data_IF_198551703714
#
_entry.id   IF_198551703714
#
_cell.length_a   1.000
_cell.length_b   1.000
_cell.length_c   1.000
_cell.angle_alpha   90.00
_cell.angle_beta   90.00
_cell.angle_gamma   90.00
#
_symmetry.space_group_name_H-M   'P 1'
#
loop_
_entity.id
_entity.type
_entity.pdbx_description
1 polymer ?
#
# COMPACT_ATOMS: atom_id res chain seq x y z
N UNK A 1 -6.18 23.24 4.48
CA UNK A 1 -6.71 22.79 5.54
C UNK A 1 -6.02 21.26 5.00
N UNK A 2 -5.33 20.32 5.57
CA UNK A 2 -4.45 19.35 5.40
C UNK A 2 -5.43 17.87 5.65
N UNK A 3 -5.50 17.65 4.35
CA UNK A 3 -5.99 15.71 4.17
C UNK A 3 -5.80 15.00 5.11
N UNK A 4 -6.18 14.43 5.53
CA UNK A 4 -6.63 13.47 7.01
C UNK A 4 -6.04 12.20 6.68
N UNK A 5 -5.76 11.08 6.83
CA UNK A 5 -4.76 9.94 6.41
C UNK A 5 -6.18 9.22 5.92
N UNK A 6 -6.46 8.97 7.24
CA UNK A 6 -8.07 8.20 6.23
C UNK A 6 -8.97 8.62 4.92
N UNK A 7 -8.93 9.36 4.76
CA UNK A 7 -9.12 10.13 3.62
C UNK A 7 -8.11 10.07 2.17
N UNK A 8 -7.29 9.22 2.47
CA UNK A 8 -6.17 8.99 1.69
C UNK A 8 -6.58 7.13 1.35
N UNK A 9 -6.64 6.71 2.64
CA UNK A 9 -7.09 5.27 2.67
C UNK A 9 -8.40 5.00 2.12
N UNK A 10 -9.41 5.38 2.29
CA UNK A 10 -11.03 5.13 1.45
C UNK A 10 -10.39 5.79 -0.15
N UNK A 11 -9.87 6.68 -0.40
CA UNK A 11 -9.55 7.29 -1.77
C UNK A 11 -8.52 6.08 -2.69
N UNK A 12 -7.57 5.44 -1.61
CA UNK A 12 -6.90 4.62 -3.17
C UNK A 12 -7.78 3.43 -2.48
N UNK A 13 -8.87 2.71 -1.54
CA UNK A 13 -9.67 1.69 -1.64
C UNK A 13 -11.12 1.93 -2.99
N UNK A 14 -11.26 2.96 -3.09
CA UNK A 14 -11.96 3.44 -4.16
C UNK A 14 -11.35 3.26 -5.51
N UNK A 15 -10.43 3.82 -5.48
CA UNK A 15 -9.46 3.55 -6.74
C UNK A 15 -9.03 2.39 -7.44
N UNK A 16 -8.72 1.52 -6.39
CA UNK A 16 -8.20 0.05 -6.75
C UNK A 16 -9.80 -0.60 -7.37
N UNK A 17 -10.88 -0.23 -6.68
CA UNK A 17 -12.05 -0.80 -6.93
C UNK A 17 -13.19 -0.58 -8.22
N UNK A 18 -12.04 1.00 -9.01
CA UNK A 18 -12.56 1.76 -10.35
C UNK A 18 -10.95 0.61 -11.21
N UNK A 19 -10.38 0.74 -10.66
CA UNK A 19 -9.33 0.20 -11.62
C UNK A 19 -9.61 -1.29 -11.87
N UNK A 20 -9.57 -2.16 -10.88
CA UNK A 20 -10.28 -3.46 -11.00
C UNK A 20 -11.03 -3.47 -11.77
N UNK A 21 -12.60 -2.76 -11.72
CA UNK A 21 -13.93 -2.95 -12.64
C UNK A 21 -12.96 -2.58 -14.44
N UNK A 22 -12.09 -1.94 -14.39
CA UNK A 22 -11.28 -2.45 -15.67
C UNK A 22 -10.45 -3.54 -16.10
N UNK A 23 -10.97 -4.51 -15.65
CA UNK A 23 -10.36 -5.51 -15.82
C UNK A 23 -8.64 -5.55 -16.03
N UNK A 24 -7.85 -5.21 -15.40
CA UNK A 24 -6.02 -5.16 -15.86
C UNK A 24 -5.93 -6.06 -16.15
N UNK A 25 -4.82 -6.44 -16.54
CA UNK A 25 -3.78 -7.64 -16.67
C UNK A 25 -2.59 -7.43 -16.40
N UNK A 26 -2.37 -7.88 -15.31
CA UNK A 26 -0.76 -7.84 -14.75
C UNK A 26 -0.03 -9.01 -15.85
N UNK A 27 1.24 -9.00 -15.96
CA UNK A 27 2.44 -9.78 -16.94
C UNK A 27 3.71 -9.92 -16.26
N UNK A 28 4.04 -11.07 -16.22
CA UNK A 28 5.58 -11.08 -16.24
C UNK A 28 6.39 -11.57 -17.31
N UNK A 29 7.56 -11.52 -17.75
CA UNK A 29 8.46 -12.32 -18.74
C UNK A 29 8.08 -13.63 -19.18
N UNK A 30 7.27 -14.20 -18.98
CA UNK A 30 6.52 -15.57 -19.25
C UNK A 30 5.04 -16.19 -19.08
N UNK A 31 4.40 -14.89 -18.78
CA UNK A 31 3.00 -15.58 -18.14
C UNK A 31 1.81 -14.63 -17.98
N UNK A 32 1.36 -13.97 -18.93
CA UNK A 32 0.07 -13.38 -18.36
C UNK A 32 -1.42 -13.90 -17.41
N UNK A 33 -1.38 -13.08 -16.22
CA UNK A 33 -1.99 -12.94 -15.28
C UNK A 33 -3.59 -13.36 -15.68
N UNK A 34 -4.54 -13.70 -14.97
CA UNK A 34 -5.89 -13.21 -14.94
C UNK A 34 -6.12 -12.13 -14.90
N UNK A 35 -7.76 -11.93 -15.15
CA UNK A 35 -7.66 -9.68 -15.16
C UNK A 35 -8.18 -9.70 -13.93
N UNK A 36 -7.92 -8.84 -13.29
CA UNK A 36 -8.22 -7.90 -12.19
C UNK A 36 -7.15 -6.80 -11.26
N UNK A 37 -7.23 -6.59 -10.36
CA UNK A 37 -6.11 -5.71 -9.38
C UNK A 37 -5.57 -6.63 -8.63
N UNK A 38 -5.69 -8.45 -8.48
CA UNK A 38 -5.01 -8.86 -7.61
C UNK A 38 -3.56 -9.59 -8.41
N UNK A 39 -3.46 -9.37 -9.54
CA UNK A 39 -2.28 -9.67 -10.56
C UNK A 39 -1.33 -8.07 -10.53
N UNK A 40 -1.88 -7.53 -10.10
CA UNK A 40 -0.63 -5.96 -10.38
C UNK A 40 0.36 -6.34 -8.94
N UNK A 41 2.27 -5.47 -9.70
CA UNK A 41 2.71 -5.33 -9.07
C UNK A 41 1.80 -4.18 -8.50
N UNK A 42 2.78 -3.91 -7.00
CA UNK A 42 2.65 -2.65 -6.14
C UNK A 42 2.81 -1.30 -7.14
N UNK A 43 3.36 -1.18 -7.75
CA UNK A 43 4.18 -0.51 -8.74
C UNK A 43 3.00 -0.04 -9.92
N UNK A 44 2.61 -0.93 -10.17
CA UNK A 44 1.34 -0.67 -11.47
C UNK A 44 0.19 -0.93 -11.09
N UNK A 45 -0.12 -1.14 -9.59
CA UNK A 45 -1.40 -0.62 -9.06
C UNK A 45 -1.22 0.78 -8.21
N UNK A 46 -0.41 1.53 -7.82
CA UNK A 46 -0.13 2.81 -7.53
C UNK A 46 -0.06 3.83 -8.67
N UNK A 47 0.43 3.45 -9.63
CA UNK A 47 0.23 3.67 -11.18
C UNK A 47 -1.39 4.31 -11.63
N UNK A 48 -1.96 2.91 -11.48
CA UNK A 48 -3.19 3.04 -12.11
C UNK A 48 -4.35 3.86 -11.09
N UNK A 49 -4.05 3.84 -9.46
CA UNK A 49 -5.10 4.36 -8.49
C UNK A 49 -4.74 5.85 -8.70
N UNK A 50 -3.59 6.00 -8.12
CA UNK A 50 -3.24 7.92 -8.93
C UNK A 50 -3.54 8.48 -9.81
N UNK A 51 -3.42 7.38 -11.07
CA UNK A 51 -4.57 7.95 -12.46
C UNK A 51 -5.76 8.01 -12.24
N UNK A 52 -6.47 7.43 -11.46
CA UNK A 52 -8.01 7.28 -11.50
C UNK A 52 -7.91 8.64 -9.87
N UNK A 53 -7.42 8.61 -9.14
CA UNK A 53 -7.32 10.00 -8.05
C UNK A 53 -7.00 11.37 -8.66
N UNK A 54 -6.30 11.32 -9.65
CA UNK A 54 -5.74 12.25 -10.69
C UNK A 54 -6.96 12.84 -11.33
N UNK A 55 -7.92 11.89 -11.75
CA UNK A 55 -8.82 11.89 -12.79
C UNK A 55 -10.02 12.92 -11.87
N UNK A 56 -10.52 12.12 -10.76
CA UNK A 56 -11.73 12.20 -10.10
C UNK A 56 -11.42 13.36 -8.71
N UNK A 57 -10.30 13.42 -8.55
CA UNK A 57 -9.80 14.92 -7.26
C UNK A 57 -8.55 15.42 -7.85
N UNK A 58 -8.44 16.55 -8.93
CA UNK A 58 -7.54 16.93 -9.12
C UNK A 58 -6.85 17.88 -8.40
N UNK A 59 -8.05 18.81 -7.26
CA UNK A 59 -7.63 19.19 -6.76
C UNK A 59 -6.78 18.89 -5.13
N UNK A 60 -6.64 17.75 -4.97
CA UNK A 60 -5.82 16.58 -3.94
C UNK A 60 -4.74 15.89 -4.84
N UNK A 61 -4.91 15.73 -5.72
CA UNK A 61 -3.78 14.29 -6.37
C UNK A 61 -2.91 15.08 -7.58
N UNK A 62 -3.55 16.09 -7.95
CA UNK A 62 -2.87 16.29 -9.50
C UNK A 62 -1.50 16.40 -8.85
N UNK A 63 -0.75 17.05 -8.41
CA UNK A 63 0.66 17.28 -8.06
C UNK A 63 1.13 16.35 -7.32
N UNK A 64 0.27 14.82 -7.04
CA UNK A 64 0.98 14.11 -6.38
C UNK A 64 1.97 13.04 -7.05
N UNK A 65 2.88 13.03 -6.36
CA UNK A 65 3.70 11.44 -7.32
C UNK A 65 5.43 11.07 -6.82
N UNK A 66 5.61 10.22 -7.25
CA UNK A 66 6.85 9.99 -6.78
C UNK A 66 7.70 11.23 -6.15
N UNK A 67 8.96 11.09 -5.75
CA UNK A 67 9.54 12.21 -5.27
C UNK A 67 10.71 11.84 -4.42
N UNK A 68 11.96 12.12 -4.82
CA UNK A 68 13.03 11.55 -4.35
C UNK A 68 13.20 11.86 -2.60
N UNK A 69 13.75 11.12 -2.13
CA UNK A 69 14.27 11.26 -0.70
C UNK A 69 15.19 12.64 -1.02
N UNK A 70 15.28 13.50 0.52
CA UNK A 70 16.38 14.12 -0.14
C UNK A 70 17.84 14.08 0.77
N UNK A 71 18.32 14.41 0.16
CA UNK A 71 19.99 13.64 0.47
C UNK A 71 19.97 12.16 -0.05
N UNK A 72 19.37 11.70 -0.49
CA UNK A 72 19.25 9.96 -1.26
C UNK A 72 19.10 9.88 -2.77
N UNK A 73 19.48 8.73 -2.87
CA UNK A 73 19.28 8.55 -4.55
C UNK A 73 17.80 7.84 -4.76
N UNK A 74 17.19 7.19 -3.52
CA UNK A 74 15.84 6.52 -3.92
C UNK A 74 14.31 7.76 -3.69
N UNK A 75 13.15 6.65 -4.08
CA UNK A 75 12.16 7.91 -3.95
C UNK A 75 11.03 7.28 -2.98
N UNK A 76 10.50 8.12 -2.46
CA UNK A 76 9.19 7.85 -1.56
C UNK A 76 8.27 7.88 -2.78
N UNK A 77 7.24 6.62 -2.36
CA UNK A 77 6.60 6.04 -3.32
C UNK A 77 5.51 7.33 -3.83
N UNK A 78 5.03 7.79 -2.85
CA UNK A 78 3.81 8.80 -3.15
C UNK A 78 3.97 10.29 -2.25
N UNK A 79 4.33 11.63 -2.67
CA UNK A 79 4.58 12.44 -1.88
C UNK A 79 2.84 13.51 -2.56
N UNK A 80 2.06 13.72 -1.46
CA UNK A 80 1.32 14.97 -1.79
C UNK A 80 1.58 16.11 -1.03
N UNK A 81 2.20 17.15 -2.07
CA UNK A 81 2.85 18.38 -1.38
C UNK A 81 2.17 19.43 -0.31
N UNK A 82 2.87 19.57 0.64
CA UNK A 82 2.36 20.20 1.76
C UNK A 82 1.40 18.86 2.68
N UNK A 83 1.35 17.88 2.37
CA UNK A 83 -0.07 17.39 3.23
C UNK A 83 1.20 15.89 3.38
N UNK A 84 1.29 14.44 2.49
CA UNK A 84 1.83 13.96 3.13
C UNK A 84 2.85 13.27 2.21
N UNK A 85 4.00 12.69 2.56
CA UNK A 85 4.92 11.47 2.11
C UNK A 85 4.60 10.33 2.43
N UNK A 86 4.30 8.98 1.77
CA UNK A 86 4.07 7.97 1.93
C UNK A 86 4.52 6.80 1.17
N UNK A 87 4.75 5.94 2.09
CA UNK A 87 5.44 4.90 1.49
C UNK A 87 4.48 3.54 0.83
N UNK A 88 4.16 2.72 0.37
CA UNK A 88 3.11 1.85 0.05
C UNK A 88 4.06 0.10 0.06
N UNK A 89 3.07 -0.77 0.56
CA UNK A 89 3.45 -2.05 0.88
C UNK A 89 1.91 -2.45 -0.04
N UNK A 90 2.19 -3.95 -0.79
CA UNK A 90 1.37 -4.97 -1.33
C UNK A 90 1.64 -5.84 -0.57
N UNK A 91 0.31 -6.59 0.10
CA UNK A 91 0.30 -7.94 0.93
C UNK A 91 -0.88 -9.27 0.05
N UNK A 92 -0.05 -9.55 -0.67
CA UNK A 92 -0.60 -10.90 -0.95
C UNK A 92 -0.47 -12.27 -0.85
N UNK A 93 -0.99 -12.89 0.54
CA UNK A 93 -0.59 -14.14 0.93
C UNK A 93 -1.22 -15.28 -0.49
N UNK A 94 -1.82 -15.12 -1.44
CA UNK A 94 -1.87 -16.02 -2.28
C UNK A 94 -1.80 -15.29 -3.93
N UNK A 95 -1.11 -16.30 -4.65
CA UNK A 95 -1.04 -16.24 -6.23
C UNK A 95 -2.11 -15.86 -7.22
N UNK A 96 -1.77 -15.67 -8.42
CA UNK A 96 -2.91 -15.80 -9.61
C UNK A 96 -3.14 -17.08 -9.56
N UNK A 97 -3.00 -18.20 -9.19
CA UNK A 97 -2.49 -19.40 -9.31
C UNK A 97 -3.81 -19.73 -8.34
N UNK A 98 -4.18 -19.26 -7.22
CA UNK A 98 -4.68 -19.78 -6.01
C UNK A 98 -3.53 -20.26 -5.07
N UNK A 99 -2.57 -20.66 -5.18
CA UNK A 99 -1.56 -21.32 -4.32
C UNK A 99 -0.83 -19.97 -3.37
N UNK A 100 -0.87 -20.44 -2.17
CA UNK A 100 -0.22 -20.03 -1.19
C UNK A 100 1.15 -19.19 -1.68
N UNK A 101 1.39 -17.77 -1.32
CA UNK A 101 2.94 -16.66 -1.68
C UNK A 101 3.74 -17.25 -0.02
N UNK A 102 4.99 -17.46 -0.38
CA UNK A 102 5.71 -17.80 0.78
C UNK A 102 6.43 -16.41 1.58
N UNK A 103 7.10 -15.44 0.50
CA UNK A 103 7.71 -14.06 1.50
C UNK A 103 6.54 -12.96 1.48
N UNK A 104 5.24 -13.14 1.55
CA UNK A 104 4.39 -12.19 1.32
C UNK A 104 4.02 -10.81 2.23
N UNK A 105 4.37 -11.95 3.84
CA UNK A 105 4.67 -11.57 4.64
C UNK A 105 6.24 -10.34 5.42
N UNK A 106 7.10 -11.00 4.87
CA UNK A 106 8.06 -10.51 4.67
C UNK A 106 8.48 -8.91 3.96
N UNK A 107 7.34 -9.24 3.00
CA UNK A 107 7.41 -7.32 2.20
C UNK A 107 6.73 -5.82 3.64
N UNK A 108 5.93 -6.70 5.06
CA UNK A 108 5.89 -5.48 5.85
C UNK A 108 6.86 -6.01 7.43
N UNK A 109 7.01 -7.03 7.26
CA UNK A 109 7.73 -7.57 8.77
C UNK A 109 9.25 -7.86 8.84
N UNK A 110 9.80 -7.94 7.94
CA UNK A 110 11.34 -7.77 7.68
C UNK A 110 12.14 -6.37 8.40
N UNK A 111 12.89 -6.40 9.53
CA UNK A 111 13.35 -5.61 10.22
C UNK A 111 14.31 -5.06 10.07
N UNK A 112 15.18 -5.31 9.50
CA UNK A 112 16.54 -5.31 9.29
C UNK A 112 16.00 -3.93 8.23
N UNK A 113 17.78 -2.66 8.63
CA UNK A 113 17.65 -1.46 8.47
C UNK A 113 18.11 -1.96 6.98
N UNK A 114 17.58 -0.72 6.03
CA UNK A 114 17.95 -1.20 4.16
C UNK A 114 17.45 -2.12 3.66
N UNK A 115 16.47 -2.09 4.24
CA UNK A 115 15.19 -3.40 3.39
C UNK A 115 14.00 -2.55 2.51
N UNK A 116 13.33 -3.09 2.16
CA UNK A 116 12.44 -2.28 1.50
C UNK A 116 10.89 -2.79 2.15
N UNK A 117 10.81 -3.24 3.16
CA UNK A 117 9.87 -3.90 3.76
C UNK A 117 8.87 -2.28 4.58
N UNK A 118 7.66 -2.55 5.09
CA UNK A 118 7.14 -1.26 5.66
C UNK A 118 8.34 -0.87 7.04
N UNK A 119 8.73 -1.81 7.68
CA UNK A 119 9.12 -1.60 8.99
C UNK A 119 10.24 -0.55 8.05
N UNK A 120 11.46 -0.97 7.46
CA UNK A 120 12.48 -0.74 7.06
C UNK A 120 12.37 0.43 6.07
N UNK A 121 10.97 0.85 5.24
CA UNK A 121 10.68 2.15 4.79
C UNK A 121 9.61 3.22 5.86
N UNK A 122 9.37 2.70 7.15
CA UNK A 122 9.02 3.36 8.38
C UNK A 122 10.28 3.97 8.77
N UNK A 123 10.99 3.31 8.83
CA UNK A 123 12.56 4.02 9.67
C UNK A 123 13.26 5.31 8.75
N UNK A 124 13.41 4.68 7.28
CA UNK A 124 13.47 5.52 6.22
C UNK A 124 12.99 6.74 5.94
N UNK A 125 12.12 6.60 5.92
CA UNK A 125 10.79 7.90 6.24
C UNK A 125 10.99 8.65 7.29
N UNK A 126 11.15 8.36 8.62
CA UNK A 126 11.25 8.85 9.49
C UNK A 126 12.35 9.66 9.69
N UNK A 127 13.56 9.11 9.55
CA UNK A 127 15.05 9.77 9.54
C UNK A 127 14.89 10.99 7.90
N UNK A 128 14.15 10.75 7.19
CA UNK A 128 14.33 12.02 6.33
C UNK A 128 14.05 13.43 6.68
N UNK A 129 14.27 14.09 5.53
CA UNK A 129 13.70 15.64 6.06
C UNK A 129 12.73 15.97 5.10
N UNK A 130 11.73 15.48 4.82
CA UNK A 130 10.56 15.76 4.31
C UNK A 130 9.55 16.70 5.34
N UNK A 131 9.14 18.10 4.65
CA UNK A 131 8.32 18.66 5.39
C UNK A 131 6.86 18.30 5.95
N UNK A 132 6.14 17.56 4.71
CA UNK A 132 5.11 16.95 4.88
C UNK A 132 5.44 16.09 6.11
N UNK A 133 4.06 15.63 6.70
CA UNK A 133 3.48 14.72 7.69
C UNK A 133 4.07 12.88 6.89
N UNK A 134 3.82 12.10 7.01
CA UNK A 134 4.92 10.70 7.00
C UNK A 134 4.11 9.63 7.43
N UNK A 135 3.85 8.62 6.29
CA UNK A 135 2.87 7.53 6.75
C UNK A 135 3.32 6.69 5.84
N UNK A 136 2.62 5.65 6.52
CA UNK A 136 2.74 4.13 5.73
C UNK A 136 1.15 3.44 5.38
N UNK A 137 1.25 3.36 4.34
CA UNK A 137 0.10 2.67 3.40
C UNK A 137 0.30 0.45 3.27
N UNK A 138 -0.29 0.05 3.87
CA UNK A 138 -0.47 -1.37 3.36
C UNK A 138 -1.32 -1.68 2.65
N UNK A 139 -1.75 -2.13 1.79
CA UNK A 139 -2.67 -3.01 0.86
C UNK A 139 -2.73 -3.95 0.38
N UNK A 140 -3.70 -4.65 0.85
CA UNK A 140 -3.78 -6.48 0.18
C UNK A 140 -5.03 -7.05 -0.31
N UNK A 141 -5.07 -8.21 -0.72
CA UNK A 141 -6.17 -8.99 -1.58
C UNK A 141 -6.24 -10.48 -0.91
N UNK A 142 -7.60 -10.37 -0.47
CA UNK A 142 -7.53 -11.83 -0.23
C UNK A 142 -8.84 -12.52 -0.84
N UNK A 143 -9.51 -14.02 -0.25
CA UNK A 143 -10.28 -14.67 -1.03
C UNK A 143 -11.69 -13.58 -0.41
N UNK A 144 -12.90 -13.82 -0.64
CA UNK A 144 -14.29 -13.66 0.18
C UNK A 144 -15.16 -14.83 0.24
N UNK A 145 -14.83 -15.67 1.59
CA UNK A 145 -14.50 -15.14 2.88
C UNK A 145 -12.96 -15.20 2.89
N UNK A 146 -12.37 -14.80 3.75
CA UNK A 146 -11.08 -14.90 3.66
C UNK A 146 -10.43 -16.31 4.16
N UNK A 147 -9.49 -17.12 3.12
CA UNK A 147 -8.71 -18.18 3.61
C UNK A 147 -7.44 -17.52 4.93
N UNK A 148 -6.62 -16.98 4.27
CA UNK A 148 -6.04 -15.92 5.55
C UNK A 148 -6.24 -14.66 5.69
N UNK A 149 -6.59 -14.41 6.43
CA UNK A 149 -7.09 -12.84 7.35
C UNK A 149 -5.52 -12.07 7.24
N UNK A 150 -5.45 -10.75 6.82
CA UNK A 150 -4.35 -9.90 6.33
C UNK A 150 -4.45 -9.24 7.72
N UNK A 151 -5.34 -9.35 8.82
CA UNK A 151 -5.17 -8.61 10.28
C UNK A 151 -3.94 -9.48 10.95
N UNK A 152 -3.43 -10.60 10.81
CA UNK A 152 -2.43 -11.41 11.16
C UNK A 152 -1.34 -10.68 10.70
N UNK A 153 -0.88 -9.87 10.06
CA UNK A 153 0.04 -9.79 9.40
C UNK A 153 0.62 -7.88 10.29
N UNK A 154 -0.90 -7.60 9.54
CA UNK A 154 -1.17 -6.15 10.41
C UNK A 154 -1.37 -5.83 11.91
N UNK A 155 -1.40 -6.71 12.46
CA UNK A 155 -0.85 -6.99 14.06
C UNK A 155 0.52 -7.03 14.28
N UNK A 156 0.87 -7.98 13.76
CA UNK A 156 2.31 -8.00 13.77
C UNK A 156 3.01 -7.00 13.79
N UNK A 157 2.63 -6.47 12.27
CA UNK A 157 3.59 -4.86 12.29
C UNK A 157 3.24 -4.07 13.50
N UNK A 158 2.02 -3.94 13.48
CA UNK A 158 2.07 -2.97 14.60
C UNK A 158 2.51 -3.23 15.94
N UNK A 159 2.26 -4.39 16.46
CA UNK A 159 3.18 -4.91 17.94
C UNK A 159 4.81 -5.00 17.93
N UNK A 160 5.02 -5.59 16.50
CA UNK A 160 6.97 -5.15 16.49
C UNK A 160 7.15 -3.47 16.50
N UNK A 161 6.69 -3.31 15.15
CA UNK A 161 7.14 -1.36 15.22
C UNK A 161 6.46 -0.70 16.38
N UNK A 162 5.90 -1.03 17.48
CA UNK A 162 5.79 -0.30 18.88
C UNK A 162 6.18 -0.61 19.89
N UNK A 163 6.64 -2.32 19.85
CA UNK A 163 6.69 -2.66 21.59
C UNK A 163 8.23 -3.04 21.38
N UNK A 164 8.90 -3.46 20.00
CA UNK A 164 10.08 -3.74 19.85
C UNK A 164 10.98 -2.84 19.36
N UNK A 165 10.66 -2.43 17.93
CA UNK A 165 11.65 -1.43 17.78
C UNK A 165 10.98 0.07 18.33
N UNK A 166 10.19 0.11 19.09
CA UNK A 166 10.10 1.72 19.81
C UNK A 166 9.87 3.04 18.78
N UNK A 167 8.84 2.63 17.46
CA UNK A 167 8.58 3.46 16.40
C UNK A 167 7.13 3.94 16.92
N UNK A 168 6.88 5.13 17.23
CA UNK A 168 5.79 5.83 17.12
C UNK A 168 4.94 6.04 16.43
N UNK A 169 3.92 5.06 15.84
CA UNK A 169 2.83 5.38 15.08
C UNK A 169 1.43 5.61 15.56
N UNK A 170 0.46 6.65 14.57
CA UNK A 170 -0.44 6.96 15.12
C UNK A 170 -1.83 5.70 14.92
N UNK A 171 -2.72 6.17 15.33
CA UNK A 171 -4.35 5.35 15.17
C UNK A 171 -4.38 4.30 13.79
N UNK A 172 -4.47 3.12 13.52
CA UNK A 172 -4.72 2.42 12.47
C UNK A 172 -6.32 2.98 11.60
N UNK A 173 -5.58 4.01 10.32
CA UNK A 173 -6.46 4.10 9.65
C UNK A 173 -7.09 2.28 8.43
N UNK A 174 -8.18 2.27 8.51
CA UNK A 174 -8.52 1.14 7.37
C UNK A 174 -9.73 1.45 6.62
N UNK A 175 -9.81 1.04 4.87
CA UNK A 175 -11.00 0.64 4.29
C UNK A 175 -10.78 -0.33 3.53
N UNK A 176 -12.04 -0.89 3.47
CA UNK A 176 -12.04 -2.04 2.99
C UNK A 176 -12.77 -2.16 1.64
N UNK A 177 -12.87 -2.94 0.61
CA UNK A 177 -13.81 -2.92 -0.42
C UNK A 177 -13.13 -4.80 -1.22
N UNK A 178 -14.79 -4.97 -1.92
CA UNK A 178 -15.07 -6.21 -2.62
C UNK A 178 -15.65 -6.16 -3.61
N UNK A 179 -15.89 -7.70 -4.11
CA UNK A 179 -16.51 -7.61 -5.42
C UNK A 179 -15.86 -7.81 -6.29
N UNK A 180 -14.12 -8.28 -6.37
CA UNK A 180 -13.38 -7.73 -7.28
C UNK A 180 -13.57 -9.08 -8.18
N UNK A 181 -12.95 -9.01 -9.63
CA UNK A 181 -13.39 -9.77 -10.64
C UNK A 181 -12.17 -11.03 -10.98
N UNK A 182 -10.87 -11.16 -9.83
CA UNK A 182 -10.24 -11.55 -10.18
C UNK A 182 -10.22 -12.92 -9.45
N UNK A 183 -10.90 -14.76 -9.43
CA UNK A 183 -11.08 -15.90 -8.77
C UNK A 183 -10.90 -15.90 -7.50
N UNK A 184 -9.29 -15.43 -7.18
CA UNK A 184 -8.32 -15.45 -5.96
C UNK A 184 -8.35 -13.98 -5.21
N UNK A 185 -8.23 -13.35 -5.92
CA UNK A 185 -8.48 -11.90 -5.16
C UNK A 185 -9.76 -11.06 -4.94
N UNK A 186 -10.61 -11.61 -4.03
CA UNK A 186 -12.16 -11.28 -4.38
C UNK A 186 -12.70 -9.82 -3.44
N UNK A 187 -11.91 -9.91 -2.44
CA UNK A 187 -11.98 -8.52 -1.56
C UNK A 187 -10.07 -8.34 -1.12
N UNK A 188 -10.35 -6.97 -0.56
CA UNK A 188 -8.99 -5.79 -0.41
C UNK A 188 -9.45 -5.03 0.80
N UNK A 189 -8.60 -4.90 1.38
CA UNK A 189 -8.17 -3.97 2.48
C UNK A 189 -7.11 -2.83 2.15
N UNK A 190 -7.09 -1.71 3.04
CA UNK A 190 -6.29 -0.43 2.93
C UNK A 190 -5.66 -0.25 4.38
N UNK A 191 -4.39 -0.22 4.87
CA UNK A 191 -4.20 0.35 6.22
C UNK A 191 -3.66 1.62 5.83
N UNK A 192 -3.23 2.27 6.72
CA UNK A 192 -2.95 3.18 6.80
C UNK A 192 -2.13 3.98 8.45
N UNK A 193 -1.23 4.28 8.58
CA UNK A 193 -0.35 4.70 10.12
C UNK A 193 0.54 6.26 9.41
N UNK A 194 -0.26 6.92 10.51
CA UNK A 194 0.90 8.06 10.71
C UNK A 194 2.45 7.89 11.60
N UNK A 195 3.43 8.52 11.14
CA UNK A 195 4.69 8.42 11.63
C UNK A 195 4.77 9.43 12.35
N UNK A 196 4.55 9.12 13.81
CA UNK A 196 4.89 10.33 14.67
C UNK A 196 6.67 10.16 15.89
#
# INVERSE_FOLDING_TARGET
MSIQLQTIVDDFAHALKVVDSNSPIGKSKNRTYKPGVGPLTEAQAMKYDLDVLKAEKPGLYLDAGPVKYPGASAYCDLVLPGSWALEFKLLRPYGDNDKPAEHWSENILHPYPGNTSSIGDGLKLKASTFQERKGLIVFGFEHSPPRLDLEIVVHSFELITRQILGISIGQRCVATFGELIHPTHQQGRVYGWELI
#
